data_IF_595524991933
#
_entry.id   IF_595524991933
#
_cell.length_a   1.000
_cell.length_b   1.000
_cell.length_c   1.000
_cell.angle_alpha   90.00
_cell.angle_beta   90.00
_cell.angle_gamma   90.00
#
_symmetry.space_group_name_H-M   'P 1'
#
loop_
_entity.id
_entity.type
_entity.pdbx_description
1 polymer ?
#
# COMPACT_ATOMS: atom_id res chain seq x y z
N UNK A 1 9.70 -3.94 -17.18
CA UNK A 1 10.53 -4.59 -16.74
C UNK A 1 10.65 -6.26 -17.26
N UNK A 2 11.50 -6.61 -17.34
CA UNK A 2 12.31 -7.75 -17.86
C UNK A 2 11.90 -9.42 -17.34
N UNK A 3 11.75 -10.09 -18.46
CA UNK A 3 11.25 -11.66 -17.58
C UNK A 3 12.56 -11.82 -16.83
N UNK A 4 13.45 -11.69 -17.05
CA UNK A 4 14.98 -12.35 -16.09
C UNK A 4 14.48 -11.32 -15.04
N UNK A 5 14.18 -10.33 -14.60
CA UNK A 5 13.89 -9.50 -13.62
C UNK A 5 12.70 -10.30 -12.70
N UNK A 6 11.33 -10.81 -13.40
CA UNK A 6 10.84 -11.56 -12.94
C UNK A 6 10.76 -12.76 -12.16
N UNK A 7 11.71 -13.54 -12.99
CA UNK A 7 12.51 -14.86 -12.84
C UNK A 7 13.39 -14.72 -11.54
N UNK A 8 13.74 -13.65 -11.20
CA UNK A 8 15.03 -13.59 -10.19
C UNK A 8 13.86 -13.01 -9.21
N UNK A 9 12.86 -12.56 -8.84
CA UNK A 9 11.89 -11.68 -7.96
C UNK A 9 10.96 -12.89 -7.92
N UNK A 10 10.62 -13.83 -8.26
CA UNK A 10 9.56 -15.59 -8.22
C UNK A 10 9.98 -16.33 -7.82
N UNK A 11 11.96 -16.77 -8.26
CA UNK A 11 12.12 -17.55 -8.06
C UNK A 11 11.58 -19.14 -9.49
N UNK A 12 10.24 -18.59 -10.25
CA UNK A 12 9.62 -18.96 -10.98
C UNK A 12 10.52 -19.79 -12.06
N UNK A 13 9.90 -20.81 -13.27
CA UNK A 13 10.13 -21.44 -13.96
C UNK A 13 10.04 -20.35 -15.84
N UNK A 14 10.90 -20.71 -16.29
CA UNK A 14 10.31 -20.09 -17.60
C UNK A 14 10.17 -21.61 -18.35
N UNK A 15 8.83 -22.06 -18.66
CA UNK A 15 8.29 -23.35 -19.72
C UNK A 15 8.82 -22.48 -21.01
N UNK A 16 8.57 -21.43 -21.24
CA UNK A 16 8.83 -20.97 -23.24
C UNK A 16 9.17 -19.26 -23.12
N UNK A 17 9.74 -18.87 -24.24
CA UNK A 17 10.03 -17.73 -24.05
C UNK A 17 11.27 -16.60 -24.06
N UNK A 18 11.73 -15.85 -23.52
CA UNK A 18 12.84 -14.94 -24.43
C UNK A 18 12.75 -14.15 -22.49
N UNK A 19 14.00 -14.22 -22.12
CA UNK A 19 14.32 -13.14 -20.80
C UNK A 19 14.31 -12.38 -21.01
N UNK A 20 15.23 -11.94 -21.94
CA UNK A 20 15.80 -10.34 -22.49
C UNK A 20 14.24 -9.69 -22.97
N UNK A 21 13.15 -10.39 -23.08
CA UNK A 21 11.71 -9.58 -23.62
C UNK A 21 11.25 -8.47 -22.19
N UNK A 22 10.55 -7.50 -22.43
CA UNK A 22 10.35 -6.84 -21.33
C UNK A 22 8.36 -6.35 -21.73
N UNK A 23 7.96 -6.78 -20.43
CA UNK A 23 6.59 -6.62 -20.27
C UNK A 23 6.21 -4.88 -20.10
N UNK A 24 4.54 -4.55 -20.36
CA UNK A 24 4.71 -3.41 -20.98
C UNK A 24 4.01 -3.17 -19.44
N UNK A 25 2.70 -3.74 -18.66
CA UNK A 25 2.02 -3.93 -17.46
C UNK A 25 1.91 -4.92 -17.15
N UNK A 26 1.66 -5.17 -15.85
CA UNK A 26 0.87 -6.37 -15.07
C UNK A 26 -0.62 -6.20 -15.36
N UNK A 27 -1.48 -7.57 -15.21
CA UNK A 27 -2.43 -7.43 -15.23
C UNK A 27 -3.25 -8.85 -15.01
N UNK A 28 -4.27 -8.60 -13.86
CA UNK A 28 -4.69 -10.02 -14.02
C UNK A 28 -6.54 -9.99 -14.27
N UNK A 29 -7.05 -9.22 -14.99
CA UNK A 29 -7.90 -9.50 -15.60
C UNK A 29 -8.28 -9.12 -17.52
N UNK A 30 -8.51 -10.48 -17.90
CA UNK A 30 -8.07 -10.98 -19.37
C UNK A 30 -8.91 -9.88 -20.40
N UNK A 31 -10.08 -9.08 -19.96
CA UNK A 31 -10.60 -8.15 -20.32
C UNK A 31 -10.53 -6.86 -20.77
N UNK A 32 -9.10 -6.95 -20.03
CA UNK A 32 -8.97 -5.39 -19.99
C UNK A 32 -7.11 -5.39 -20.38
N UNK A 33 -6.18 -6.54 -20.47
CA UNK A 33 -5.28 -6.87 -21.29
C UNK A 33 -4.75 -6.48 -22.59
N UNK A 34 -4.20 -5.32 -22.80
CA UNK A 34 -3.15 -4.66 -23.76
C UNK A 34 -2.15 -5.61 -24.15
N UNK A 35 -1.83 -5.35 -25.69
CA UNK A 35 -0.49 -5.79 -26.28
C UNK A 35 0.72 -5.76 -25.35
N UNK A 36 1.44 -6.95 -25.43
CA UNK A 36 2.27 -6.56 -24.53
C UNK A 36 2.57 -6.66 -22.87
N UNK A 37 1.26 -7.01 -22.22
CA UNK A 37 1.17 -6.99 -20.46
C UNK A 37 1.34 -8.33 -20.15
N UNK A 38 1.69 -8.35 -19.03
CA UNK A 38 1.79 -9.32 -18.36
C UNK A 38 1.00 -9.98 -17.82
N UNK A 39 -0.19 -10.98 -17.53
CA UNK A 39 -1.57 -11.31 -17.17
C UNK A 39 -0.20 -12.34 -15.96
N UNK A 40 -1.33 -11.74 -15.08
CA UNK A 40 -0.39 -13.21 -13.43
C UNK A 40 -2.20 -14.01 -13.12
N UNK A 41 -2.32 -15.02 -13.48
CA UNK A 41 -3.60 -15.88 -13.15
C UNK A 41 -3.43 -16.21 -11.40
N UNK A 42 -4.65 -15.42 -10.90
CA UNK A 42 -5.19 -15.66 -9.53
C UNK A 42 -5.99 -16.09 -9.20
N UNK A 43 -5.72 -17.09 -8.09
CA UNK A 43 -6.67 -18.59 -7.79
C UNK A 43 -7.33 -17.74 -6.51
N UNK A 44 -8.92 -17.25 -7.00
CA UNK A 44 -9.98 -16.82 -5.67
C UNK A 44 -10.54 -18.08 -5.09
N UNK A 45 -11.19 -18.02 -4.37
CA UNK A 45 -12.39 -18.89 -3.61
C UNK A 45 -13.07 -19.58 -4.75
N UNK A 46 -14.14 -19.09 -5.47
CA UNK A 46 -15.11 -19.46 -6.73
C UNK A 46 -14.33 -20.02 -8.18
N UNK A 47 -12.74 -19.30 -8.24
CA UNK A 47 -12.67 -19.03 -9.42
C UNK A 47 -11.35 -19.07 -9.42
N UNK A 48 -10.40 -19.59 -10.59
CA UNK A 48 -9.56 -20.12 -10.90
C UNK A 48 -9.05 -19.12 -12.09
N UNK A 49 -8.47 -18.04 -12.07
CA UNK A 49 -7.64 -17.57 -13.27
C UNK A 49 -6.68 -18.00 -13.73
N UNK A 50 -5.90 -19.07 -13.72
CA UNK A 50 -4.60 -19.96 -14.05
C UNK A 50 -5.55 -20.12 -15.50
N UNK A 51 -6.48 -20.65 -15.85
CA UNK A 51 -7.21 -21.45 -16.12
C UNK A 51 -7.52 -20.61 -17.55
N UNK A 52 -6.99 -19.11 -17.54
CA UNK A 52 -7.35 -17.91 -18.20
C UNK A 52 -6.58 -17.73 -18.82
N UNK A 53 -5.56 -18.63 -19.16
CA UNK A 53 -4.04 -18.17 -19.81
C UNK A 53 -3.92 -18.10 -21.14
N UNK A 54 -4.66 -18.62 -22.11
CA UNK A 54 -5.52 -18.66 -23.09
C UNK A 54 -6.08 -17.76 -24.01
N UNK A 55 -7.12 -17.28 -22.80
CA UNK A 55 -7.35 -15.76 -23.38
C UNK A 55 -6.89 -14.91 -22.81
N UNK A 56 -5.60 -14.88 -22.04
CA UNK A 56 -4.82 -13.44 -22.45
C UNK A 56 -4.27 -13.45 -23.06
N UNK A 57 -3.41 -14.58 -23.85
CA UNK A 57 -3.01 -14.35 -24.90
C UNK A 57 -3.55 -13.75 -26.39
N UNK A 58 -4.80 -14.62 -26.38
CA UNK A 58 -6.00 -14.01 -26.88
C UNK A 58 -6.68 -12.72 -27.05
N UNK A 59 -6.02 -11.95 -25.95
CA UNK A 59 -6.58 -10.77 -25.78
C UNK A 59 -5.09 -9.61 -25.48
N UNK A 60 -3.89 -10.39 -25.95
CA UNK A 60 -2.33 -9.40 -26.37
C UNK A 60 -1.45 -8.99 -24.94
N UNK A 61 -2.03 -10.50 -23.96
CA UNK A 61 -0.23 -10.74 -23.42
C UNK A 61 0.48 -10.95 -24.35
N UNK A 62 1.57 -10.82 -23.48
CA UNK A 62 2.76 -11.26 -23.78
C UNK A 62 3.34 -12.53 -23.51
N UNK A 63 2.94 -12.62 -22.27
CA UNK A 63 3.76 -13.19 -20.91
C UNK A 63 2.55 -13.85 -20.18
N UNK A 64 1.93 -15.06 -19.33
CA UNK A 64 1.77 -15.64 -18.34
C UNK A 64 2.12 -16.00 -17.43
N UNK A 65 1.84 -15.11 -15.87
CA UNK A 65 2.34 -15.69 -15.00
C UNK A 65 1.58 -17.01 -13.93
N UNK A 66 1.68 -17.99 -13.70
CA UNK A 66 0.82 -19.12 -13.19
C UNK A 66 1.24 -20.13 -12.43
N UNK A 67 0.41 -21.01 -11.66
CA UNK A 67 0.37 -21.64 -10.93
C UNK A 67 -0.24 -23.21 -11.00
N UNK A 68 0.31 -23.93 -10.67
CA UNK A 68 -0.74 -25.38 -11.34
C UNK A 68 -1.11 -25.85 -12.18
N UNK A 69 -0.49 -25.73 -13.40
CA UNK A 69 -0.70 -25.90 -14.42
C UNK A 69 0.35 -26.98 -15.26
N UNK A 70 -0.15 -28.11 -15.57
CA UNK A 70 0.83 -29.16 -16.61
C UNK A 70 0.80 -28.92 -17.69
N UNK A 71 1.99 -27.94 -17.91
CA UNK A 71 2.53 -27.84 -19.66
C UNK A 71 2.73 -28.83 -20.48
N UNK A 72 2.92 -30.35 -19.94
CA UNK A 72 3.17 -30.97 -20.50
C UNK A 72 2.03 -31.75 -21.44
N UNK A 73 0.86 -31.57 -21.43
CA UNK A 73 -0.38 -31.79 -22.21
C UNK A 73 -0.50 -30.65 -22.95
N UNK A 74 -0.17 -29.60 -22.89
CA UNK A 74 -0.87 -28.23 -23.63
C UNK A 74 0.48 -28.50 -24.99
N UNK A 75 -0.44 -28.27 -26.35
CA UNK A 75 -0.27 -27.60 -27.56
C UNK A 75 0.15 -26.26 -27.34
N UNK A 76 1.34 -25.77 -27.29
CA UNK A 76 2.23 -24.34 -27.18
C UNK A 76 2.62 -24.17 -28.55
N UNK A 77 2.58 -24.88 -29.56
CA UNK A 77 2.94 -23.69 -31.19
C UNK A 77 1.93 -22.94 -31.21
N UNK A 78 0.60 -22.82 -30.91
CA UNK A 78 -0.09 -21.66 -31.33
C UNK A 78 0.62 -20.38 -30.40
N UNK A 79 1.29 -20.83 -29.34
CA UNK A 79 2.01 -19.18 -28.22
C UNK A 79 3.26 -19.50 -28.31
N UNK A 80 4.31 -19.89 -29.47
CA UNK A 80 5.73 -20.30 -29.98
C UNK A 80 6.39 -18.70 -29.20
N UNK A 81 5.63 -17.91 -29.56
CA UNK A 81 6.66 -16.06 -29.39
C UNK A 81 6.25 -15.75 -28.02
N UNK A 82 5.58 -15.92 -26.65
CA UNK A 82 4.83 -15.50 -25.95
C UNK A 82 5.62 -16.26 -24.47
N UNK A 83 5.78 -15.84 -23.55
CA UNK A 83 6.52 -16.20 -22.10
C UNK A 83 5.25 -16.75 -21.23
N UNK A 84 5.52 -18.11 -20.97
CA UNK A 84 5.20 -18.65 -19.81
C UNK A 84 6.08 -18.78 -18.86
N UNK A 85 5.45 -18.35 -17.79
CA UNK A 85 6.29 -18.48 -16.85
C UNK A 85 5.31 -19.61 -15.27
N UNK A 86 5.93 -20.18 -15.07
CA UNK A 86 5.05 -20.81 -13.81
C UNK A 86 6.01 -20.71 -12.33
N UNK A 87 4.72 -20.27 -11.31
CA UNK A 87 5.62 -20.06 -9.95
C UNK A 87 4.87 -21.24 -9.08
N UNK A 88 5.22 -21.39 -8.09
CA UNK A 88 4.72 -22.53 -6.90
C UNK A 88 3.56 -22.00 -6.35
N UNK A 89 3.12 -20.38 -6.26
CA UNK A 89 1.74 -19.79 -5.43
C UNK A 89 2.13 -17.77 -6.54
N UNK A 90 0.52 -17.95 -6.96
CA UNK A 90 0.93 -16.29 -7.94
C UNK A 90 0.50 -15.14 -7.29
N UNK A 91 0.00 -15.82 -5.40
CA UNK A 91 -0.15 -14.10 -5.17
C UNK A 91 1.59 -14.21 -3.79
N UNK A 92 1.89 -15.21 -3.86
CA UNK A 92 3.47 -14.96 -3.39
C UNK A 92 4.01 -14.44 -4.52
N UNK A 93 4.11 -14.94 -6.05
CA UNK A 93 4.91 -14.33 -6.79
C UNK A 93 4.51 -12.66 -7.09
N UNK A 94 3.04 -12.40 -7.23
CA UNK A 94 3.14 -11.07 -7.33
C UNK A 94 3.46 -10.35 -5.81
N UNK A 95 3.40 -10.45 -5.04
CA UNK A 95 4.59 -9.52 -3.91
C UNK A 95 5.64 -9.29 -4.12
N UNK A 96 6.48 -10.79 -4.70
CA UNK A 96 7.90 -10.76 -5.18
C UNK A 96 8.48 -10.60 -6.07
N UNK A 97 7.55 -9.78 -6.96
CA UNK A 97 7.57 -8.76 -8.17
C UNK A 97 7.41 -7.58 -8.10
N UNK A 98 6.34 -7.13 -6.68
CA UNK A 98 5.81 -5.99 -6.34
C UNK A 98 6.82 -5.22 -5.62
N UNK A 99 7.56 -6.39 -4.60
CA UNK A 99 8.45 -6.11 -4.04
C UNK A 99 9.98 -5.45 -4.45
N UNK A 100 10.60 -6.58 -5.62
CA UNK A 100 11.33 -6.18 -6.14
C UNK A 100 11.39 -4.70 -7.23
N UNK A 101 9.98 -4.65 -7.85
CA UNK A 101 9.94 -3.23 -8.56
C UNK A 101 9.90 -1.85 -6.94
N UNK A 102 9.77 -2.19 -5.70
CA UNK A 102 9.67 -1.25 -5.06
C UNK A 102 11.16 -0.89 -4.69
N UNK A 103 11.96 -1.88 -4.64
CA UNK A 103 13.31 -1.98 -4.08
C UNK A 103 14.22 -1.43 -5.43
N UNK A 104 13.57 -1.10 -6.89
CA UNK A 104 14.53 -0.38 -7.88
C UNK A 104 14.71 0.94 -7.33
N UNK A 105 13.62 1.71 -6.68
CA UNK A 105 13.45 2.96 -6.54
C UNK A 105 14.46 3.14 -4.99
N UNK A 106 15.30 2.73 -4.69
CA UNK A 106 15.86 2.57 -3.59
C UNK A 106 15.09 2.84 -2.11
N UNK A 107 16.66 2.26 -1.49
CA UNK A 107 15.49 2.35 0.18
C UNK A 107 15.34 4.02 0.79
N UNK A 108 15.86 4.50 0.11
CA UNK A 108 15.95 5.85 0.49
C UNK A 108 14.69 6.69 0.32
N UNK A 109 13.92 5.72 -0.83
CA UNK A 109 12.54 6.60 -1.70
C UNK A 109 11.66 6.88 -0.99
N UNK A 110 10.70 7.80 -0.28
CA UNK A 110 9.50 7.77 0.80
C UNK A 110 8.71 7.15 0.00
N UNK A 111 8.09 6.46 1.00
CA UNK A 111 7.29 5.75 1.18
C UNK A 111 6.49 5.90 2.34
N UNK A 112 5.22 6.70 2.22
CA UNK A 112 4.51 6.56 3.80
C UNK A 112 3.39 5.78 3.68
N UNK A 113 3.00 4.75 4.71
CA UNK A 113 2.47 3.72 4.85
C UNK A 113 1.56 4.39 5.76
N UNK A 114 0.21 3.93 5.32
CA UNK A 114 -1.16 3.98 6.33
C UNK A 114 -2.26 3.38 6.69
N UNK A 115 -1.98 2.87 7.67
CA UNK A 115 -3.19 2.13 8.37
C UNK A 115 -3.76 2.99 9.75
N UNK A 116 -5.24 2.28 9.97
CA UNK A 116 -6.19 2.35 10.52
C UNK A 116 -7.21 1.75 10.88
N UNK A 117 -8.58 2.27 12.04
CA UNK A 117 -9.48 1.32 11.82
C UNK A 117 -10.51 2.09 11.30
N UNK A 118 -10.53 3.39 11.21
CA UNK A 118 -10.96 4.06 10.21
C UNK A 118 -10.05 5.35 9.48
N UNK A 119 -10.90 5.95 8.46
CA UNK A 119 -10.07 7.52 7.75
C UNK A 119 -9.10 7.49 7.24
N UNK A 120 -7.84 5.54 6.91
CA UNK A 120 -7.19 5.76 6.14
C UNK A 120 -7.23 6.28 4.72
N UNK A 121 -8.41 6.34 3.95
CA UNK A 121 -8.37 6.55 2.30
C UNK A 121 -8.31 8.24 2.75
N UNK A 122 -9.09 8.32 3.27
CA UNK A 122 -9.17 10.42 3.50
C UNK A 122 -7.80 10.75 4.24
N UNK A 123 -6.90 10.23 5.33
CA UNK A 123 -6.00 10.41 5.43
C UNK A 123 -4.79 10.41 4.76
N UNK A 124 -4.82 9.32 3.82
CA UNK A 124 -4.10 9.39 2.56
C UNK A 124 -4.39 9.98 1.23
N UNK A 125 -5.22 10.20 1.24
CA UNK A 125 -5.57 11.39 0.23
C UNK A 125 -4.96 12.92 0.43
N UNK A 126 -5.05 13.47 2.03
CA UNK A 126 -4.70 14.62 2.23
C UNK A 126 -3.31 14.53 2.14
N UNK A 127 -2.49 13.62 3.41
CA UNK A 127 -1.21 13.05 3.08
C UNK A 127 -0.55 12.89 1.70
N UNK A 128 -0.84 13.13 0.70
CA UNK A 128 -0.79 12.68 -0.58
C UNK A 128 -0.77 13.98 -1.37
N UNK A 129 -1.66 14.86 -0.78
CA UNK A 129 -1.92 16.00 -1.49
C UNK A 129 -0.32 17.07 -0.53
N UNK A 130 -0.21 17.01 0.42
CA UNK A 130 0.76 17.95 1.04
C UNK A 130 1.96 17.49 0.34
N UNK A 131 2.35 16.07 0.42
CA UNK A 131 3.55 15.14 -0.40
C UNK A 131 3.78 15.56 -1.41
N UNK A 132 2.35 15.95 -2.30
CA UNK A 132 2.78 16.37 -3.89
C UNK A 132 3.08 17.74 -4.01
N UNK A 133 2.68 18.59 -3.19
CA UNK A 133 3.40 19.59 -2.77
C UNK A 133 4.97 20.17 -3.45
N UNK A 134 5.89 19.26 -3.22
CA UNK A 134 7.65 19.09 -3.48
C UNK A 134 7.76 17.99 -4.42
N UNK A 135 6.61 16.52 -4.39
CA UNK A 135 7.02 15.47 -4.90
C UNK A 135 5.95 14.62 -6.06
N UNK A 136 6.36 14.10 -6.76
CA UNK A 136 5.83 14.02 -7.72
C UNK A 136 5.11 12.57 -6.89
N UNK A 137 4.16 12.17 -6.52
CA UNK A 137 3.35 11.29 -6.06
C UNK A 137 2.52 9.96 -6.38
N UNK A 138 3.04 8.90 -5.73
CA UNK A 138 2.01 7.63 -6.21
C UNK A 138 1.06 7.82 -4.68
N UNK A 139 -0.50 7.29 -5.34
CA UNK A 139 -1.28 7.26 -4.20
C UNK A 139 -1.83 6.06 -4.17
N UNK A 140 -1.97 4.91 -3.51
CA UNK A 140 -3.28 4.14 -3.45
C UNK A 140 -4.36 4.42 -3.96
N UNK A 141 -5.33 3.86 -4.71
CA UNK A 141 -6.05 4.32 -5.82
C UNK A 141 -7.58 3.52 -5.01
N UNK A 142 -8.73 3.53 -5.19
CA UNK A 142 -9.64 2.97 -4.47
C UNK A 142 -9.24 2.22 -3.19
N UNK A 143 -9.94 1.20 -3.20
CA UNK A 143 -9.84 0.08 -2.18
C UNK A 143 -8.33 -1.34 -2.28
N UNK A 144 -7.23 -0.59 -3.35
CA UNK A 144 -6.58 -1.55 -3.19
C UNK A 144 -5.00 -1.27 -2.51
N UNK A 145 -5.62 -1.83 -1.20
CA UNK A 145 -5.11 -1.84 0.57
C UNK A 145 -4.97 -3.62 0.77
N UNK A 146 -5.10 -4.11 -0.03
CA UNK A 146 -4.43 -5.96 0.50
C UNK A 146 -3.28 -6.25 -0.01
N UNK A 147 -3.12 -7.61 -0.39
CA UNK A 147 -2.10 -8.81 -0.47
C UNK A 147 -2.27 -8.96 -2.20
N UNK A 148 -3.62 -8.20 -2.87
CA UNK A 148 -3.46 -8.54 -4.26
C UNK A 148 -3.53 -6.64 -5.07
N UNK A 149 -4.44 -5.91 -4.04
CA UNK A 149 -4.09 -4.78 -4.76
C UNK A 149 -3.01 -3.29 -4.37
N UNK A 150 -2.33 -3.74 -3.26
CA UNK A 150 -1.28 -2.90 -2.89
C UNK A 150 -0.27 -3.82 -4.29
N UNK A 151 0.23 -4.74 -4.41
CA UNK A 151 0.89 -4.95 -5.39
C UNK A 151 0.93 -3.90 -6.88
N UNK A 152 -0.29 -4.48 -7.28
CA UNK A 152 -0.98 -3.23 -8.17
C UNK A 152 -0.74 -1.87 -8.41
N UNK A 153 -1.01 -1.45 -6.87
CA UNK A 153 -0.22 -0.12 -6.57
C UNK A 153 1.00 0.18 -6.77
N UNK A 154 1.68 -0.68 -6.26
CA UNK A 154 3.68 -0.64 -6.49
C UNK A 154 3.69 -0.92 -8.18
N UNK A 155 2.89 -1.91 -8.85
CA UNK A 155 3.70 -1.85 -9.82
C UNK A 155 3.21 -0.16 -11.14
N UNK A 156 2.47 0.68 -10.50
CA UNK A 156 2.05 2.40 -11.02
C UNK A 156 3.46 2.56 -10.79
N UNK A 157 4.42 2.40 -10.06
CA UNK A 157 5.75 2.98 -10.09
C UNK A 157 6.01 3.09 -11.23
N UNK A 158 6.55 4.46 -11.92
CA UNK A 158 6.97 4.88 -12.77
C UNK A 158 8.61 6.17 -12.71
N UNK A 159 8.42 7.09 -12.64
CA UNK A 159 8.81 8.08 -12.27
C UNK A 159 8.54 8.99 -11.06
N UNK A 160 7.92 8.57 -10.49
CA UNK A 160 7.39 9.35 -9.01
C UNK A 160 8.96 9.29 -7.88
N UNK A 161 8.60 10.35 -7.22
CA UNK A 161 9.44 11.10 -6.22
C UNK A 161 9.07 9.99 -4.94
N UNK A 162 7.98 10.07 -4.22
CA UNK A 162 6.91 9.53 -3.08
C UNK A 162 5.84 8.36 -3.38
N UNK A 163 5.57 7.78 -2.48
CA UNK A 163 4.03 7.40 -2.29
C UNK A 163 3.66 6.88 -1.27
N UNK A 164 2.39 7.08 -1.17
CA UNK A 164 1.28 7.21 0.11
C UNK A 164 0.55 5.79 -0.39
N UNK A 165 0.63 5.03 0.81
CA UNK A 165 0.35 3.57 0.57
C UNK A 165 -0.63 2.74 1.23
N UNK A 166 -1.84 2.75 1.07
CA UNK A 166 -2.86 2.32 2.50
C UNK A 166 -3.09 1.23 2.36
N UNK A 167 -2.89 0.55 3.67
CA UNK A 167 -2.92 -0.98 4.29
C UNK A 167 -3.76 -1.25 5.32
N UNK A 168 -5.16 -2.00 4.41
CA UNK A 168 -5.96 -2.73 5.43
C UNK A 168 -5.80 -4.00 5.68
N UNK A 169 -6.16 -4.58 6.58
CA UNK A 169 -6.31 -5.82 7.16
C UNK A 169 -7.74 -5.96 7.63
N UNK A 170 -7.75 -7.74 7.83
CA UNK A 170 -9.17 -8.25 8.53
C UNK A 170 -8.83 -9.23 9.76
N UNK A 171 -7.21 -9.51 9.67
CA UNK A 171 -6.60 -10.42 10.44
C UNK A 171 -5.01 -10.14 10.47
N UNK A 172 -4.26 -11.15 11.71
CA UNK A 172 -3.04 -10.90 12.11
C UNK A 172 -1.57 -11.45 10.77
N UNK A 173 -1.21 -10.72 10.74
CA UNK A 173 0.04 -10.91 9.66
C UNK A 173 -0.21 -10.20 8.34
N UNK A 174 -1.73 -9.97 8.04
CA UNK A 174 -1.67 -9.03 6.77
C UNK A 174 -1.04 -7.43 6.45
N UNK A 175 -0.98 -6.84 7.33
CA UNK A 175 -0.29 -5.53 7.59
C UNK A 175 1.19 -5.65 7.33
N UNK A 176 1.72 -7.00 8.40
CA UNK A 176 3.24 -8.05 8.26
C UNK A 176 3.39 -7.95 6.57
N UNK A 177 2.68 -8.37 6.08
CA UNK A 177 2.98 -8.73 4.43
C UNK A 177 3.32 -7.68 3.74
N UNK A 178 2.08 -7.22 3.78
CA UNK A 178 1.56 -5.36 2.99
C UNK A 178 2.96 -4.24 2.89
N UNK A 179 3.45 -4.37 4.57
CA UNK A 179 4.27 -3.29 4.86
C UNK A 179 5.73 -4.22 4.00
N UNK A 180 6.24 -5.17 4.24
CA UNK A 180 7.16 -5.89 3.88
C UNK A 180 7.34 -5.82 2.22
N UNK A 181 6.09 -5.67 1.11
CA UNK A 181 6.11 -5.13 -0.09
C UNK A 181 6.66 -3.83 0.27
N UNK A 182 6.00 -2.80 0.80
CA UNK A 182 5.65 -1.27 0.50
C UNK A 182 6.93 -0.77 1.06
N UNK A 183 7.92 -1.57 1.85
CA UNK A 183 9.14 -0.56 2.57
C UNK A 183 8.80 0.44 2.87
N UNK A 184 7.82 1.44 3.92
CA UNK A 184 7.70 2.33 4.45
C UNK A 184 8.68 2.88 4.74
N UNK A 185 9.07 4.19 4.75
CA UNK A 185 9.92 5.23 5.86
C UNK A 185 9.58 5.95 6.39
N UNK A 186 8.01 6.08 6.38
CA UNK A 186 7.11 6.43 7.42
C UNK A 186 5.82 6.11 7.20
N UNK A 187 5.59 5.73 8.71
CA UNK A 187 4.15 4.77 9.04
C UNK A 187 3.01 5.61 9.77
N UNK A 188 1.93 5.60 9.55
CA UNK A 188 0.64 6.09 9.88
C UNK A 188 -0.38 5.42 10.29
N UNK A 189 -0.23 5.12 11.87
CA UNK A 189 -1.78 4.79 12.57
C UNK A 189 -2.72 5.96 13.11
N UNK A 190 -3.82 5.74 11.88
CA UNK A 190 -4.65 6.93 12.36
C UNK A 190 -5.51 6.81 13.81
N UNK A 191 -5.74 6.11 13.84
CA UNK A 191 -6.60 5.66 15.04
C UNK A 191 -6.79 4.10 15.46
N UNK A 192 -7.15 3.32 16.38
CA UNK A 192 -7.49 2.05 16.90
C UNK A 192 -8.75 2.40 17.47
N UNK A 193 -9.74 1.48 16.86
CA UNK A 193 -11.37 1.63 16.97
C UNK A 193 -11.77 0.04 17.04
N UNK A 194 -13.49 0.13 16.28
CA UNK A 194 -13.63 -1.44 16.95
C UNK A 194 -13.45 -2.61 15.58
N UNK A 195 -12.95 -1.33 14.17
CA UNK A 195 -13.20 -2.27 12.79
C UNK A 195 -12.71 -3.27 13.11
N UNK A 196 -12.92 -4.82 12.82
CA UNK A 196 -12.30 -6.32 12.96
C UNK A 196 -12.24 -6.79 14.17
N UNK A 197 -13.06 -6.03 15.13
CA UNK A 197 -12.95 -7.03 16.71
C UNK A 197 -13.58 -7.87 16.70
N UNK A 198 -14.64 -8.77 15.63
CA UNK A 198 -14.96 -10.15 15.79
C UNK A 198 -14.14 -10.68 15.24
N UNK A 199 -12.94 -10.15 14.32
CA UNK A 199 -11.75 -11.38 13.73
C UNK A 199 -10.50 -11.31 14.68
N UNK A 200 -10.25 -10.12 15.66
CA UNK A 200 -9.43 -9.87 16.56
C UNK A 200 -9.16 -9.83 18.12
N UNK A 201 -10.71 -10.02 18.40
CA UNK A 201 -11.13 -10.24 19.81
C UNK A 201 -11.55 -8.84 20.74
N UNK A 202 -10.07 -8.41 20.55
CA UNK A 202 -9.76 -6.57 21.42
C UNK A 202 -9.29 -5.40 20.85
N UNK A 203 -9.29 -4.61 21.35
CA UNK A 203 -8.96 -3.60 20.85
C UNK A 203 -7.53 -3.46 20.40
N UNK A 204 -6.82 -4.19 21.53
CA UNK A 204 -5.03 -3.75 22.32
C UNK A 204 -4.93 -4.95 20.90
N UNK A 205 -5.67 -6.07 20.57
CA UNK A 205 -5.15 -6.98 19.58
C UNK A 205 -5.13 -5.97 18.16
N UNK A 206 -6.03 -5.25 17.91
CA UNK A 206 -6.26 -4.21 16.87
C UNK A 206 -5.17 -3.34 16.53
N UNK A 207 -4.52 -3.19 18.38
CA UNK A 207 -3.62 -2.48 17.57
C UNK A 207 -2.30 -3.49 17.25
N UNK A 208 -1.95 -4.40 18.05
CA UNK A 208 -1.05 -5.21 17.99
C UNK A 208 -0.81 -5.96 16.19
N UNK A 209 -1.40 -5.77 15.80
CA UNK A 209 -2.47 -6.01 14.43
C UNK A 209 -1.96 -4.57 13.52
N UNK A 210 -2.41 -3.80 13.81
CA UNK A 210 -1.81 -2.33 13.02
C UNK A 210 -0.22 -1.88 13.46
N UNK A 211 0.23 -2.42 14.53
CA UNK A 211 1.59 -1.79 14.67
C UNK A 211 2.59 -3.13 13.84
N UNK A 212 2.09 -4.29 13.23
CA UNK A 212 2.81 -5.22 11.98
C UNK A 212 3.23 -4.34 11.34
N UNK A 213 2.75 -2.64 10.53
CA UNK A 213 3.67 -1.76 9.75
C UNK A 213 4.64 -1.54 9.74
N UNK A 214 5.57 -1.73 11.49
CA UNK A 214 6.62 -1.45 11.80
C UNK A 214 7.49 -2.03 11.00
N UNK A 215 6.99 -4.01 10.99
CA UNK A 215 7.87 -4.86 10.35
C UNK A 215 8.68 -4.99 9.33
N UNK A 216 8.37 -3.67 8.30
CA UNK A 216 8.83 -3.83 6.75
C UNK A 216 9.59 -2.32 6.67
N UNK A 217 10.10 -1.78 7.56
CA UNK A 217 10.53 -0.69 8.28
C UNK A 217 11.90 -0.48 8.70
N UNK A 218 13.18 -0.10 7.91
CA UNK A 218 14.36 -0.15 8.43
C UNK A 218 14.43 0.75 9.84
N UNK A 219 14.29 1.50 9.53
CA UNK A 219 13.98 3.02 10.83
C UNK A 219 12.90 3.29 11.21
N UNK A 220 12.33 2.80 11.88
CA UNK A 220 10.46 3.31 12.43
C UNK A 220 10.30 4.49 13.19
N UNK A 221 9.93 4.90 11.85
CA UNK A 221 9.55 6.33 12.07
C UNK A 221 8.05 6.36 12.02
N UNK A 222 7.34 6.35 13.66
CA UNK A 222 5.38 6.37 13.75
C UNK A 222 4.99 7.74 13.44
N UNK A 223 3.64 7.99 12.82
CA UNK A 223 3.06 8.90 13.13
C UNK A 223 1.88 8.55 13.67
N UNK A 224 1.10 9.33 14.89
CA UNK A 224 -0.10 8.75 15.43
C UNK A 224 -0.54 9.85 15.85
N UNK A 225 -2.52 9.34 16.18
CA UNK A 225 -2.84 10.35 16.77
C UNK A 225 -3.31 10.11 17.98
N UNK A 226 -2.77 11.15 19.27
CA UNK A 226 -2.36 11.12 20.48
C UNK A 226 -3.60 11.18 21.30
N UNK A 227 -4.94 11.68 20.70
CA UNK A 227 -5.73 11.56 21.31
C UNK A 227 -6.09 10.27 21.26
N UNK A 228 -6.22 9.29 20.75
CA UNK A 228 -6.44 7.81 21.09
C UNK A 228 -5.69 7.50 21.52
N UNK A 229 -6.76 6.33 23.03
CA UNK A 229 -6.36 6.35 24.05
C UNK A 229 -5.29 5.05 24.14
N UNK A 230 -5.56 3.84 23.25
CA UNK A 230 -4.60 2.82 23.22
C UNK A 230 -2.85 3.37 22.48
N UNK A 231 -2.85 4.20 21.36
CA UNK A 231 -1.81 5.12 20.65
C UNK A 231 -0.66 5.81 21.89
N UNK A 232 -1.93 6.47 22.59
CA UNK A 232 -1.57 7.30 23.75
C UNK A 232 -0.67 6.67 24.28
N UNK A 233 -1.46 5.51 25.20
CA UNK A 233 -0.86 4.44 25.77
C UNK A 233 0.69 3.97 25.76
N UNK A 234 0.56 3.95 24.24
CA UNK A 234 1.96 3.24 22.89
C UNK A 234 2.93 4.29 23.34
N UNK A 235 2.48 5.19 23.11
CA UNK A 235 3.79 6.48 22.77
C UNK A 235 4.30 6.43 24.23
N UNK A 236 3.31 6.69 25.05
CA UNK A 236 4.23 6.87 26.77
C UNK A 236 5.14 5.49 27.06
N UNK A 237 4.47 4.25 26.37
CA UNK A 237 4.91 2.80 27.20
C UNK A 237 6.48 2.78 26.31
N UNK A 238 6.40 3.13 24.64
CA UNK A 238 7.51 2.85 24.00
C UNK A 238 8.71 3.63 24.03
N UNK A 239 9.63 3.02 23.40
CA UNK A 239 11.42 3.95 23.45
C UNK A 239 12.08 3.42 22.55
N UNK A 240 11.60 2.44 21.64
CA UNK A 240 12.29 1.63 20.16
C UNK A 240 11.82 2.31 19.01
N UNK A 241 10.76 3.11 19.00
CA UNK A 241 10.16 3.51 17.98
C UNK A 241 10.40 5.11 17.75
N UNK A 242 10.20 5.65 17.12
CA UNK A 242 10.42 7.28 16.66
C UNK A 242 9.06 7.30 16.54
N UNK A 243 8.36 8.68 17.34
CA UNK A 243 6.90 8.93 17.29
C UNK A 243 6.90 9.73 17.07
N UNK A 244 6.11 10.37 16.31
CA UNK A 244 5.46 11.95 15.64
C UNK A 244 4.07 11.93 16.30
N UNK A 245 3.67 13.03 16.92
CA UNK A 245 2.30 12.99 17.74
C UNK A 245 1.77 14.27 16.79
N UNK A 246 0.52 13.88 16.49
CA UNK A 246 -1.01 15.15 16.73
C UNK A 246 -1.90 14.67 17.76
N UNK A 247 -2.64 15.79 17.76
CA UNK A 247 -3.68 16.01 18.34
C UNK A 247 -4.38 16.90 18.54
N UNK A 248 -5.22 17.34 19.33
CA UNK A 248 -5.99 18.52 19.73
C UNK A 248 -6.36 18.50 21.46
N UNK A 249 -6.52 17.56 21.98
CA UNK A 249 -7.06 17.48 23.07
C UNK A 249 -5.77 17.28 24.11
N UNK A 250 -4.41 16.59 23.43
CA UNK A 250 -3.62 15.58 24.45
C UNK A 250 -2.20 16.55 23.97
N UNK A 251 -1.45 16.88 24.58
CA UNK A 251 0.14 17.95 24.11
C UNK A 251 0.82 16.51 23.22
N UNK A 252 0.77 17.51 21.93
CA UNK A 252 1.57 16.63 20.73
C UNK A 252 1.82 18.00 20.13
N UNK A 253 3.24 17.39 19.32
CA UNK A 253 4.08 17.88 18.33
C UNK A 253 3.31 19.09 16.96
N UNK A 254 1.55 18.35 17.04
CA UNK A 254 1.40 18.93 15.65
C UNK A 254 0.41 19.32 16.31
N UNK A 255 -0.87 20.48 16.88
CA UNK A 255 -2.15 20.69 17.33
C UNK A 255 -2.88 21.70 16.30
N UNK A 256 -4.27 21.40 16.65
CA UNK A 256 -5.24 22.38 16.33
C UNK A 256 -6.12 22.98 17.36
N UNK A 257 -5.93 24.60 16.89
CA UNK A 257 -6.77 25.61 17.94
C UNK A 257 -7.45 26.46 17.39
N UNK A 258 -8.91 27.31 17.77
CA UNK A 258 -10.01 27.81 16.94
C UNK A 258 -10.73 26.88 15.73
N UNK A 259 -11.04 25.93 16.34
CA UNK A 259 -11.43 25.15 15.05
C UNK A 259 -13.01 25.56 15.11
N UNK A 260 -13.43 25.52 14.06
CA UNK A 260 -15.01 25.89 13.59
C UNK A 260 -14.76 25.04 12.32
N UNK A 261 -16.41 23.98 12.77
CA UNK A 261 -16.70 23.23 11.61
C UNK A 261 -17.91 23.83 11.21
N UNK A 262 -18.14 23.80 10.00
CA UNK A 262 -19.51 24.16 9.49
C UNK A 262 -19.82 23.11 8.24
N UNK A 263 -20.80 23.17 7.76
CA UNK A 263 -21.18 21.89 6.92
C UNK A 263 -20.27 21.43 5.89
N UNK A 264 -19.76 22.74 4.91
CA UNK A 264 -19.00 22.21 4.14
C UNK A 264 -17.53 22.16 3.95
N UNK A 265 -17.39 22.53 4.80
CA UNK A 265 -15.65 22.85 5.27
C UNK A 265 -15.42 22.67 7.34
N UNK A 266 -14.09 23.28 6.96
CA UNK A 266 -13.63 22.73 8.73
C UNK A 266 -12.37 24.22 9.05
N UNK A 267 -12.21 24.79 9.43
CA UNK A 267 -11.36 26.03 10.11
C UNK A 267 -10.77 25.69 11.07
N UNK A 268 -8.98 25.98 10.78
CA UNK A 268 -8.50 26.04 12.45
C UNK A 268 -7.00 26.72 11.79
N UNK A 269 -6.97 27.00 13.21
CA UNK A 269 -5.42 27.90 13.10
C UNK A 269 -4.58 26.19 13.57
N UNK A 270 -3.50 25.52 12.88
CA UNK A 270 -2.47 24.84 13.24
C UNK A 270 -1.06 25.45 13.65
N UNK A 271 -0.77 24.52 14.64
CA UNK A 271 0.45 25.20 15.49
C UNK A 271 1.61 23.71 15.18
N UNK A 272 2.55 24.24 14.47
CA UNK A 272 4.01 23.24 14.21
C UNK A 272 5.06 23.69 15.27
N UNK A 273 5.18 22.96 16.48
CA UNK A 273 6.20 23.27 16.64
C UNK A 273 6.55 24.94 17.44
N UNK A 274 5.46 25.70 17.63
CA UNK A 274 4.97 27.27 17.82
C UNK A 274 4.85 28.03 16.76
N UNK A 275 5.10 27.35 15.38
CA UNK A 275 4.63 28.08 14.17
C UNK A 275 2.93 27.84 13.99
N UNK A 276 2.43 29.33 13.87
CA UNK A 276 1.18 28.68 13.54
C UNK A 276 0.60 29.59 11.88
N UNK A 277 -0.21 28.62 11.94
CA UNK A 277 -1.07 29.07 10.35
C UNK A 277 -2.40 28.26 9.97
N UNK A 278 -3.22 29.60 9.38
CA UNK A 278 -4.83 29.32 9.00
C UNK A 278 -4.44 27.98 8.21
N UNK A 279 -5.77 27.31 8.66
CA UNK A 279 -5.88 26.00 7.45
C UNK A 279 -7.09 25.67 7.48
N UNK A 280 -7.68 25.60 5.72
CA UNK A 280 -8.86 25.14 5.62
C UNK A 280 -9.45 24.03 4.93
N UNK A 281 -9.70 23.52 5.51
CA UNK A 281 -10.17 22.01 4.86
C UNK A 281 -11.47 22.45 4.20
N UNK A 282 -11.70 21.78 2.57
CA UNK A 282 -13.09 21.96 2.03
C UNK A 282 -13.97 20.71 2.53
N UNK A 283 -14.02 20.21 3.43
CA UNK A 283 -14.94 19.20 4.28
C UNK A 283 -15.26 18.96 6.11
N UNK A 284 -16.62 19.38 5.71
CA UNK A 284 -17.26 19.25 7.37
C UNK A 284 -16.46 18.52 8.13
N UNK A 285 -16.08 18.63 9.59
CA UNK A 285 -16.30 17.76 10.45
C UNK A 285 -14.69 17.34 11.75
N UNK A 286 -14.51 16.99 12.48
CA UNK A 286 -13.97 17.13 13.42
C UNK A 286 -12.19 15.87 12.93
N UNK A 287 -12.90 14.46 12.25
CA UNK A 287 -12.08 13.92 11.64
C UNK A 287 -11.20 14.56 10.46
N UNK A 288 -11.90 15.79 9.78
CA UNK A 288 -11.03 16.05 8.66
C UNK A 288 -10.01 17.08 9.48
N UNK A 289 -10.46 17.89 10.61
CA UNK A 289 -9.23 18.37 11.72
C UNK A 289 -7.79 17.22 11.75
N UNK A 290 -8.74 16.07 12.24
CA UNK A 290 -7.14 15.40 12.92
C UNK A 290 -6.57 14.50 11.48
N UNK A 291 -6.91 14.41 10.18
CA UNK A 291 -6.50 14.22 9.07
C UNK A 291 -5.50 15.15 8.38
N UNK A 292 -5.78 16.16 8.24
CA UNK A 292 -5.14 17.68 8.29
C UNK A 292 -3.80 17.88 9.03
N UNK A 293 -4.05 17.69 10.59
CA UNK A 293 -3.08 17.49 11.35
C UNK A 293 -1.89 16.58 10.92
N UNK A 294 -2.65 15.21 10.82
CA UNK A 294 -1.89 13.94 10.27
C UNK A 294 -1.18 14.61 9.47
N UNK A 295 -1.17 15.01 8.03
CA UNK A 295 -1.02 15.22 6.91
C UNK A 295 0.42 16.50 7.58
N UNK A 296 0.13 17.28 8.04
CA UNK A 296 0.52 17.94 8.29
C UNK A 296 2.21 17.52 9.03
N UNK A 297 2.04 16.90 9.99
CA UNK A 297 3.26 15.88 11.00
C UNK A 297 3.84 15.21 9.92
N UNK A 298 3.18 14.62 8.89
CA UNK A 298 3.81 13.80 7.94
C UNK A 298 4.89 14.65 6.76
N UNK A 299 4.36 16.02 6.41
CA UNK A 299 4.65 16.92 5.58
C UNK A 299 6.24 18.05 6.52
N UNK A 300 6.12 17.78 7.60
CA UNK A 300 7.93 18.50 8.32
C UNK A 300 8.92 17.08 8.85
N UNK A 301 8.45 16.00 8.08
CA UNK A 301 9.72 14.14 7.90
C UNK A 301 9.99 14.54 6.91
#
# INVERSE_FOLDING_TARGET
MKIKEILQATKGKLIQGNEEEEINEFCRDTRIIKEGDAYIGIKGENFDGNTLWKNAFENGASTVILQGIDFSKENLEKYKNENIIVVEDTIEALADIATYRRMLFGKDFPVIGVTGSVGKTSTKDIIANVVSQKYKTLKTQGNNNNNIGLPFTIFNLKDQEAAVIEMGMNHFGEISKLTKIAKPTISVITNIGTSHIGNLGSRENILKAKLEILEGMDKKVLVINNDNDLLHKFYLENKDVEIHTYGIENESEVTAENIVLNENESEFVCNIKGEKFNVRVPVGGIHFVYNALCAATVGTL
#
